data_IF_052070538723
#
_entry.id   IF_052070538723
#
_cell.length_a   1.000
_cell.length_b   1.000
_cell.length_c   1.000
_cell.angle_alpha   90.00
_cell.angle_beta   90.00
_cell.angle_gamma   90.00
#
_symmetry.space_group_name_H-M   'P 1'
#
loop_
_entity.id
_entity.type
_entity.pdbx_description
1 polymer ?
#
# COMPACT_ATOMS: atom_id res chain seq x y z
N UNK A 1 -40.77 -1.92 -22.79
CA UNK A 1 -39.25 -0.89 -22.12
C UNK A 1 -38.29 -1.91 -22.60
N UNK A 2 -37.17 -1.03 -23.37
CA UNK A 2 -35.96 -1.74 -24.18
C UNK A 2 -35.11 -1.84 -23.14
N UNK A 3 -35.06 -3.36 -22.88
CA UNK A 3 -34.18 -4.02 -22.37
C UNK A 3 -32.59 -3.16 -22.44
N UNK A 4 -31.72 -3.65 -21.05
CA UNK A 4 -30.39 -3.30 -21.86
C UNK A 4 -29.54 -4.84 -21.75
N UNK A 5 -28.83 -4.61 -22.99
CA UNK A 5 -28.04 -6.25 -23.57
C UNK A 5 -26.87 -6.03 -22.35
N UNK A 6 -27.57 -7.44 -22.29
CA UNK A 6 -25.66 -8.03 -21.37
C UNK A 6 -24.72 -7.81 -21.66
N UNK A 7 -23.94 -7.87 -23.17
CA UNK A 7 -22.93 -7.13 -23.29
C UNK A 7 -22.67 -5.84 -23.17
N UNK A 8 -23.42 -5.23 -23.56
CA UNK A 8 -23.22 -3.62 -23.40
C UNK A 8 -23.04 -3.63 -21.76
N UNK A 9 -23.59 -3.81 -20.82
CA UNK A 9 -23.53 -4.05 -19.35
C UNK A 9 -21.88 -4.13 -19.14
N UNK A 10 -21.42 -5.81 -19.61
CA UNK A 10 -20.35 -6.24 -19.57
C UNK A 10 -19.19 -4.90 -19.88
N UNK A 11 -19.45 -4.67 -20.83
CA UNK A 11 -18.73 -4.07 -21.29
C UNK A 11 -18.43 -2.28 -20.43
N UNK A 12 -19.68 -1.54 -20.49
CA UNK A 12 -19.50 -0.77 -19.34
C UNK A 12 -18.88 -0.99 -17.71
N UNK A 13 -19.45 -2.05 -17.23
CA UNK A 13 -19.55 -1.77 -15.98
C UNK A 13 -18.08 -2.63 -15.50
N UNK A 14 -17.70 -3.53 -16.26
CA UNK A 14 -16.57 -4.53 -16.29
C UNK A 14 -15.09 -4.10 -17.00
N UNK A 15 -15.07 -4.10 -17.91
CA UNK A 15 -14.49 -3.03 -18.78
C UNK A 15 -13.74 -2.03 -18.86
N UNK A 16 -14.80 -1.04 -19.04
CA UNK A 16 -14.52 0.51 -18.92
C UNK A 16 -14.55 0.86 -17.31
N UNK A 17 -14.93 -0.05 -16.63
CA UNK A 17 -15.35 0.64 -15.18
C UNK A 17 -16.16 1.46 -14.44
N UNK A 18 -17.16 1.84 -15.45
CA UNK A 18 -17.79 2.67 -15.00
C UNK A 18 -18.91 2.50 -13.72
N UNK A 19 -19.09 3.35 -12.87
CA UNK A 19 -20.16 3.15 -11.72
C UNK A 19 -21.84 3.22 -12.10
N UNK A 20 -22.42 2.01 -11.41
CA UNK A 20 -23.91 1.96 -12.05
C UNK A 20 -24.49 3.44 -12.23
N UNK A 21 -24.21 4.55 -11.25
CA UNK A 21 -24.78 6.03 -11.66
C UNK A 21 -24.63 6.03 -12.76
N UNK A 22 -22.96 6.22 -13.11
CA UNK A 22 -22.28 6.42 -14.90
C UNK A 22 -23.11 5.81 -15.89
N UNK A 23 -23.31 4.20 -15.82
CA UNK A 23 -24.13 3.93 -16.28
C UNK A 23 -25.46 4.11 -16.80
N UNK A 24 -26.61 4.55 -15.62
CA UNK A 24 -27.68 5.32 -15.18
C UNK A 24 -27.71 6.23 -16.16
N UNK A 25 -26.40 6.79 -15.88
CA UNK A 25 -26.33 8.34 -17.00
C UNK A 25 -26.60 8.31 -18.40
N UNK A 26 -25.83 7.29 -19.01
CA UNK A 26 -25.79 7.17 -20.09
C UNK A 26 -27.02 6.43 -21.26
N UNK A 27 -27.29 5.95 -20.40
CA UNK A 27 -28.56 5.33 -20.71
C UNK A 27 -29.77 5.69 -20.42
N UNK A 28 -29.81 6.86 -19.49
CA UNK A 28 -30.88 7.91 -19.02
C UNK A 28 -31.82 6.89 -18.63
N UNK A 29 -31.69 5.90 -17.66
CA UNK A 29 -32.11 5.25 -16.79
C UNK A 29 -31.57 5.16 -15.65
N UNK A 30 -32.82 5.04 -14.51
CA UNK A 30 -33.09 4.83 -13.13
C UNK A 30 -31.30 3.45 -12.50
N UNK A 31 -30.90 4.41 -11.56
CA UNK A 31 -29.65 3.14 -10.84
C UNK A 31 -30.86 1.58 -10.45
N UNK A 32 -31.51 1.63 -9.91
CA UNK A 32 -32.63 0.62 -9.98
C UNK A 32 -32.66 0.28 -11.01
N UNK A 33 -32.92 0.55 -12.17
CA UNK A 33 -33.62 -0.08 -13.65
C UNK A 33 -31.50 -1.04 -13.94
N UNK A 34 -30.40 -0.34 -13.63
CA UNK A 34 -29.14 -0.95 -13.98
C UNK A 34 -28.90 -2.21 -13.26
N UNK A 35 -29.40 -1.71 -11.44
CA UNK A 35 -28.91 -3.21 -11.05
C UNK A 35 -29.88 -3.82 -10.83
N UNK A 36 -31.34 -4.04 -11.40
CA UNK A 36 -31.83 -4.89 -11.92
C UNK A 36 -31.19 -5.54 -13.48
N UNK A 37 -30.81 -5.17 -14.46
CA UNK A 37 -30.18 -6.10 -15.33
C UNK A 37 -29.15 -6.81 -15.08
N UNK A 38 -28.21 -6.12 -13.90
CA UNK A 38 -27.19 -6.61 -13.65
C UNK A 38 -27.44 -7.95 -12.88
N UNK A 39 -28.29 -7.72 -11.86
CA UNK A 39 -28.85 -9.15 -11.31
C UNK A 39 -29.50 -10.13 -12.01
N UNK A 40 -30.38 -9.63 -13.15
CA UNK A 40 -30.85 -10.85 -14.08
C UNK A 40 -30.09 -11.18 -15.11
N UNK A 41 -28.74 -10.72 -15.39
CA UNK A 41 -27.26 -11.61 -16.28
C UNK A 41 -26.21 -11.73 -14.86
N UNK A 42 -26.64 -11.95 -13.97
CA UNK A 42 -25.48 -12.68 -12.93
C UNK A 42 -23.93 -12.07 -13.16
N UNK A 43 -24.32 -10.62 -13.37
CA UNK A 43 -23.33 -9.65 -13.05
C UNK A 43 -22.90 -9.14 -11.87
N UNK A 44 -22.05 -9.72 -10.83
CA UNK A 44 -21.60 -9.28 -9.73
C UNK A 44 -21.08 -7.84 -9.65
N UNK A 45 -21.64 -7.65 -8.56
CA UNK A 45 -21.50 -5.72 -8.26
C UNK A 45 -20.11 -5.89 -7.18
N UNK A 46 -19.00 -4.98 -7.38
CA UNK A 46 -18.07 -4.52 -7.04
C UNK A 46 -18.57 -4.17 -5.50
N UNK A 47 -17.45 -4.63 -4.54
CA UNK A 47 -17.81 -4.26 -3.16
C UNK A 47 -16.68 -2.97 -3.49
N UNK A 48 -17.48 -1.99 -2.42
CA UNK A 48 -17.75 -0.92 -1.79
C UNK A 48 -16.05 -0.46 -1.72
N UNK A 49 -15.32 -1.39 -1.34
CA UNK A 49 -13.86 -1.14 -1.36
C UNK A 49 -13.06 -0.93 -2.81
N UNK A 50 -13.77 -1.83 -3.41
CA UNK A 50 -13.35 -1.76 -4.97
C UNK A 50 -14.15 -0.64 -5.97
N UNK A 51 -14.76 -0.09 -5.19
CA UNK A 51 -15.11 1.03 -5.96
C UNK A 51 -14.74 1.97 -5.83
N UNK A 52 -14.05 2.14 -4.09
CA UNK A 52 -14.02 3.36 -3.95
C UNK A 52 -12.01 3.15 -4.32
N UNK A 53 -11.32 2.36 -4.75
CA UNK A 53 -10.20 1.96 -5.28
C UNK A 53 -10.08 2.45 -6.43
N UNK A 54 -11.12 2.19 -7.63
CA UNK A 54 -11.20 2.57 -8.80
C UNK A 54 -11.25 4.13 -8.89
N UNK A 55 -12.50 4.73 -7.96
CA UNK A 55 -12.81 6.04 -7.86
C UNK A 55 -11.30 7.01 -7.68
N UNK A 56 -10.53 6.53 -6.99
CA UNK A 56 -9.49 7.05 -6.17
C UNK A 56 -8.22 6.68 -7.35
N UNK A 57 -7.93 5.74 -8.44
CA UNK A 57 -7.42 5.22 -9.07
C UNK A 57 -7.74 5.01 -10.94
N UNK A 58 -8.19 6.19 -11.40
CA UNK A 58 -9.13 6.29 -12.75
C UNK A 58 -8.12 6.01 -13.27
N UNK A 59 -6.87 6.15 -13.73
CA UNK A 59 -5.57 5.59 -14.80
C UNK A 59 -5.18 4.48 -14.20
N UNK A 60 -5.85 3.61 -13.44
CA UNK A 60 -4.89 2.46 -13.19
C UNK A 60 -4.53 1.83 -11.45
N UNK A 61 -3.80 1.21 -11.62
CA UNK A 61 -2.98 0.72 -10.46
C UNK A 61 -1.60 1.85 -10.17
N UNK A 62 -1.75 2.46 -8.98
CA UNK A 62 -0.57 3.80 -8.98
C UNK A 62 1.19 2.94 -8.56
N UNK A 63 1.20 1.63 -8.88
CA UNK A 63 2.12 0.50 -9.13
C UNK A 63 1.96 -0.56 -10.23
N UNK A 64 3.74 -0.80 -10.28
CA UNK A 64 3.76 -2.00 -11.37
C UNK A 64 4.77 -2.79 -11.10
N UNK A 65 4.03 -3.87 -10.65
CA UNK A 65 5.18 -5.08 -10.42
C UNK A 65 5.91 -5.46 -11.74
N UNK A 66 7.40 -5.44 -11.39
CA UNK A 66 8.47 -5.62 -12.23
C UNK A 66 8.74 -7.38 -12.02
N UNK A 67 9.29 -8.08 -13.10
CA UNK A 67 10.11 -9.65 -12.97
C UNK A 67 11.20 -9.39 -13.12
N UNK A 68 12.01 -9.69 -12.26
CA UNK A 68 13.33 -9.76 -12.28
C UNK A 68 14.04 -9.79 -13.18
N UNK A 69 15.03 -9.53 -13.88
CA UNK A 69 15.83 -9.87 -15.34
C UNK A 69 17.10 -9.45 -14.96
N UNK A 70 17.47 -9.76 -13.86
CA UNK A 70 18.94 -9.69 -13.69
C UNK A 70 18.82 -10.14 -12.11
N UNK A 71 20.75 -10.73 -11.53
CA UNK A 71 20.48 -11.31 -10.54
C UNK A 71 20.29 -10.41 -9.47
N UNK A 72 20.93 -9.03 -9.32
CA UNK A 72 20.58 -8.30 -8.29
C UNK A 72 18.66 -7.50 -8.04
N UNK A 73 17.85 -7.84 -9.13
CA UNK A 73 16.96 -7.38 -8.77
C UNK A 73 16.31 -9.23 -8.06
N UNK A 74 16.82 -10.32 -9.10
CA UNK A 74 16.23 -11.49 -8.22
C UNK A 74 16.73 -11.46 -6.43
N UNK A 75 17.45 -10.99 -6.43
CA UNK A 75 17.73 -11.18 -4.91
C UNK A 75 17.32 -9.55 -4.08
N UNK A 76 17.11 -8.87 -4.94
CA UNK A 76 16.40 -8.03 -4.14
C UNK A 76 14.98 -7.88 -3.79
N UNK A 77 14.20 -8.94 -4.29
CA UNK A 77 12.55 -9.36 -4.65
C UNK A 77 12.91 -10.41 -3.71
N UNK A 78 13.84 -11.93 -3.83
CA UNK A 78 13.90 -12.28 -2.34
C UNK A 78 14.65 -11.93 -1.25
N UNK A 79 15.13 -10.89 -1.08
CA UNK A 79 15.53 -10.35 0.05
C UNK A 79 14.49 -9.37 0.80
N UNK A 80 13.57 -8.79 -0.35
CA UNK A 80 12.37 -7.84 0.07
C UNK A 80 11.16 -8.69 0.50
N UNK A 81 10.95 -10.28 0.14
CA UNK A 81 9.85 -10.89 0.19
C UNK A 81 10.12 -11.73 1.64
N UNK A 82 11.66 -11.90 2.16
CA UNK A 82 11.66 -12.43 3.17
C UNK A 82 11.55 -10.92 4.50
N UNK A 83 11.94 -9.80 4.10
CA UNK A 83 11.94 -8.99 4.89
C UNK A 83 10.60 -8.73 5.69
N UNK A 84 9.78 -8.81 4.77
CA UNK A 84 8.45 -8.77 5.10
C UNK A 84 7.80 -9.68 5.67
N UNK A 85 8.24 -10.95 5.20
CA UNK A 85 7.61 -11.92 5.69
C UNK A 85 8.11 -12.30 7.39
N UNK A 86 9.27 -11.97 7.80
CA UNK A 86 9.98 -11.97 8.76
C UNK A 86 9.14 -10.59 10.23
N UNK A 87 9.56 -9.40 9.55
CA UNK A 87 9.29 -8.07 10.02
C UNK A 87 7.68 -7.22 9.65
N UNK A 88 7.33 -7.83 8.36
CA UNK A 88 6.12 -7.20 8.01
C UNK A 88 5.11 -7.52 8.76
N UNK A 89 4.25 -6.30 9.19
CA UNK A 89 3.22 -6.17 9.60
C UNK A 89 1.98 -6.80 8.90
N UNK A 90 1.42 -8.35 8.83
CA UNK A 90 0.79 -8.85 7.94
C UNK A 90 -0.80 -9.14 8.80
N UNK A 91 -1.39 -8.53 10.17
CA UNK A 91 -2.41 -8.44 10.36
C UNK A 91 -3.16 -6.79 9.85
N UNK A 92 -2.61 -5.98 9.17
CA UNK A 92 -2.93 -5.14 8.95
C UNK A 92 -3.23 -5.13 7.26
N UNK A 93 -4.60 -5.21 7.04
CA UNK A 93 -5.17 -5.43 6.12
C UNK A 93 -5.25 -4.05 4.85
N UNK A 94 -4.63 -2.96 5.15
CA UNK A 94 -5.19 -1.66 4.57
C UNK A 94 -3.84 -1.73 3.60
N UNK A 95 -2.67 -1.60 4.66
CA UNK A 95 -1.49 -0.99 4.14
C UNK A 95 -0.13 -2.24 4.48
N UNK A 96 0.83 -2.16 3.32
CA UNK A 96 2.31 -2.95 3.82
C UNK A 96 2.82 -1.95 4.33
N UNK A 97 3.54 -2.52 5.45
CA UNK A 97 3.75 -1.73 7.43
C UNK A 97 4.86 -2.62 7.60
N UNK A 98 6.34 -2.06 7.31
CA UNK A 98 7.48 -2.80 8.43
C UNK A 98 8.22 -1.66 8.99
N UNK A 99 8.22 -2.33 10.54
CA UNK A 99 9.31 -1.02 11.29
C UNK A 99 10.27 -2.21 11.81
N UNK A 100 11.71 -0.93 11.78
CA UNK A 100 12.49 -1.77 12.17
C UNK A 100 13.56 -0.57 12.94
N UNK A 101 14.91 -0.78 13.43
CA UNK A 101 15.58 -0.09 13.82
C UNK A 101 16.99 -0.14 12.88
N UNK A 102 17.54 -1.07 12.36
CA UNK A 102 18.08 -1.19 11.24
C UNK A 102 18.20 -0.29 9.80
N UNK A 103 18.63 0.42 9.73
CA UNK A 103 18.57 1.47 8.53
C UNK A 103 19.28 0.97 7.29
N UNK A 104 19.86 -0.23 7.30
CA UNK A 104 19.71 -0.33 5.84
C UNK A 104 18.91 -2.04 5.20
N UNK A 105 18.36 -2.38 6.55
CA UNK A 105 16.99 -3.44 6.52
C UNK A 105 16.11 -2.43 6.03
N UNK A 106 15.86 -1.53 6.44
CA UNK A 106 14.35 -0.20 5.71
C UNK A 106 14.70 0.25 4.70
N UNK A 107 16.45 0.64 4.71
CA UNK A 107 16.33 1.08 2.67
C UNK A 107 16.15 -0.02 2.05
N UNK A 108 16.79 -1.27 1.69
CA UNK A 108 16.15 -2.46 1.29
C UNK A 108 15.30 -2.63 1.26
N UNK A 109 14.34 -2.53 2.06
CA UNK A 109 12.51 -2.67 2.21
C UNK A 109 12.49 -1.73 1.32
N UNK A 110 12.08 -0.05 1.25
CA UNK A 110 11.91 0.58 0.38
C UNK A 110 12.27 0.46 -1.21
N UNK A 111 13.73 0.04 -0.95
CA UNK A 111 14.57 -0.33 -3.05
C UNK A 111 13.42 -1.38 -3.08
N UNK A 112 13.22 -2.41 -2.46
CA UNK A 112 12.17 -3.31 -2.90
C UNK A 112 10.48 -2.96 -3.69
N UNK A 113 10.18 -1.92 -2.57
CA UNK A 113 8.61 -1.45 -2.96
C UNK A 113 8.68 -0.57 -4.19
N UNK A 114 10.00 -0.20 -4.86
CA UNK A 114 10.32 0.85 -5.33
C UNK A 114 10.40 -0.04 -6.21
N UNK A 115 11.63 -0.45 -6.62
CA UNK A 115 12.36 -1.50 -8.15
C UNK A 115 11.51 -2.77 -8.73
N UNK A 116 10.69 -3.21 -7.39
CA UNK A 116 10.21 -4.74 -7.59
C UNK A 116 8.53 -4.42 -7.72
N UNK A 117 8.16 -3.78 -6.74
CA UNK A 117 6.48 -3.97 -6.86
C UNK A 117 6.23 -2.15 -7.48
N UNK A 118 6.90 -1.63 -7.64
CA UNK A 118 6.57 -0.43 -8.76
C UNK A 118 5.96 0.84 -8.48
N UNK A 119 6.19 0.90 -7.22
CA UNK A 119 5.62 1.76 -5.90
C UNK A 119 6.59 3.34 -5.97
N UNK A 120 6.01 4.37 -6.37
CA UNK A 120 6.20 5.87 -6.62
C UNK A 120 6.80 5.77 -5.02
N UNK A 121 7.88 6.24 -4.99
CA UNK A 121 9.27 6.63 -4.24
C UNK A 121 7.81 7.56 -2.96
N UNK A 122 7.45 8.73 -3.85
CA UNK A 122 6.56 9.97 -3.18
C UNK A 122 5.25 9.47 -2.45
N UNK A 123 5.07 8.70 -2.67
CA UNK A 123 3.74 8.03 -2.22
C UNK A 123 4.01 6.99 -0.93
N UNK A 124 5.46 6.92 -0.44
CA UNK A 124 5.58 5.83 0.72
C UNK A 124 5.42 7.01 2.01
N UNK A 125 4.88 6.75 3.17
CA UNK A 125 4.96 7.42 4.11
C UNK A 125 5.77 6.98 5.33
N UNK A 126 6.26 7.43 6.37
CA UNK A 126 7.16 6.85 7.26
C UNK A 126 6.54 7.52 8.45
N UNK A 127 6.96 7.00 9.52
CA UNK A 127 7.08 7.00 11.11
C UNK A 127 7.96 6.90 11.98
N UNK A 128 8.24 7.94 12.81
CA UNK A 128 9.15 7.29 13.55
C UNK A 128 8.87 7.57 15.48
N UNK A 129 9.21 6.18 15.88
CA UNK A 129 9.07 6.05 17.23
C UNK A 129 10.54 6.07 18.19
N UNK A 130 11.00 7.23 19.19
CA UNK A 130 12.06 7.02 19.96
C UNK A 130 11.64 6.81 21.56
N UNK A 131 12.80 6.92 21.75
CA UNK A 131 13.08 6.94 23.39
C UNK A 131 13.06 8.43 23.79
N UNK A 132 12.56 8.59 25.27
CA UNK A 132 12.39 10.34 25.66
C UNK A 132 13.88 10.59 26.09
N UNK A 133 14.68 9.67 25.65
CA UNK A 133 16.31 10.08 25.72
C UNK A 133 17.04 10.56 24.33
N UNK A 134 16.22 10.12 23.27
CA UNK A 134 16.86 10.45 21.81
C UNK A 134 16.28 11.39 21.73
N UNK A 135 16.85 12.71 20.60
CA UNK A 135 16.45 13.54 20.30
C UNK A 135 15.54 13.42 19.06
N UNK A 136 13.67 13.74 18.87
CA UNK A 136 13.14 13.33 17.90
C UNK A 136 13.48 14.09 16.59
N UNK A 137 13.86 15.44 16.57
CA UNK A 137 14.22 15.72 15.57
C UNK A 137 15.55 15.53 14.87
N UNK A 138 16.76 15.29 15.72
CA UNK A 138 17.96 14.54 14.98
C UNK A 138 17.49 13.13 14.23
N UNK A 139 16.86 12.40 15.21
CA UNK A 139 16.36 11.02 14.75
C UNK A 139 16.00 11.10 12.81
N UNK A 140 14.82 12.27 13.10
CA UNK A 140 14.00 12.06 11.91
C UNK A 140 15.10 12.49 10.73
N UNK A 141 15.85 13.73 11.03
CA UNK A 141 16.44 14.31 10.53
C UNK A 141 17.69 13.06 10.02
N UNK A 142 18.16 12.54 10.74
CA UNK A 142 18.74 10.94 10.22
C UNK A 142 18.37 10.17 9.12
N UNK A 143 17.05 9.76 9.42
CA UNK A 143 16.61 8.64 8.62
C UNK A 143 16.01 10.07 6.93
N UNK A 144 15.37 11.03 7.01
CA UNK A 144 15.49 11.65 5.93
C UNK A 144 16.46 11.77 4.94
N UNK A 145 17.61 12.09 5.79
CA UNK A 145 19.09 11.74 4.65
C UNK A 145 19.21 10.34 4.25
N UNK A 146 19.28 9.79 5.36
CA UNK A 146 19.82 7.91 5.08
C UNK A 146 18.58 7.36 3.43
N UNK A 147 17.34 7.61 3.96
CA UNK A 147 16.41 7.23 3.10
C UNK A 147 16.48 8.11 1.59
N UNK A 148 17.17 9.31 1.69
CA UNK A 148 16.70 10.56 0.34
C UNK A 148 15.17 10.80 0.36
N UNK A 149 14.21 10.78 1.60
CA UNK A 149 13.15 11.45 1.64
C UNK A 149 13.15 12.50 1.83
N UNK A 150 11.71 13.10 1.38
CA UNK A 150 10.97 14.41 2.14
C UNK A 150 10.39 14.81 3.29
N UNK A 151 10.78 15.35 4.21
CA UNK A 151 10.15 15.87 5.98
C UNK A 151 8.69 15.51 5.22
N UNK A 152 8.02 15.96 4.29
CA UNK A 152 6.42 16.03 3.94
C UNK A 152 5.56 14.14 4.13
N UNK A 153 6.61 13.17 3.75
CA UNK A 153 6.48 11.91 3.85
C UNK A 153 6.35 11.16 5.26
N UNK A 154 7.07 11.91 6.27
CA UNK A 154 7.34 11.26 7.87
C UNK A 154 5.53 11.90 8.01
N UNK A 155 4.91 10.83 9.20
CA UNK A 155 3.56 11.22 9.33
C UNK A 155 4.12 12.26 10.62
N UNK A 156 3.35 13.34 11.20
CA UNK A 156 3.45 14.39 11.84
C UNK A 156 3.52 14.18 13.19
N UNK A 157 3.20 13.46 13.64
CA UNK A 157 3.53 13.22 15.28
C UNK A 157 4.66 11.71 15.44
N UNK A 158 5.55 12.36 16.12
CA UNK A 158 6.98 11.48 16.60
C UNK A 158 6.26 10.78 17.59
N UNK A 159 5.97 9.08 17.98
CA UNK A 159 6.23 8.34 19.10
C UNK A 159 6.90 8.65 19.88
N UNK A 160 6.89 9.29 21.34
CA UNK A 160 8.06 9.18 22.17
C UNK A 160 7.72 8.10 23.34
N UNK A 161 8.51 7.43 23.39
CA UNK A 161 8.12 5.91 24.67
C UNK A 161 9.29 6.37 25.63
N UNK A 162 8.93 6.18 26.59
CA UNK A 162 9.58 6.22 28.27
C UNK A 162 10.83 5.49 28.30
N UNK A 163 11.99 6.29 28.11
CA UNK A 163 13.40 5.05 28.63
C UNK A 163 13.04 4.60 29.97
N UNK A 164 13.61 3.50 30.16
CA UNK A 164 14.01 2.67 31.08
C UNK A 164 12.91 1.82 32.01
N UNK A 165 11.82 1.77 31.12
CA UNK A 165 10.31 0.68 31.58
C UNK A 165 10.38 -0.08 31.38
N UNK A 166 11.37 -0.39 29.60
CA UNK A 166 10.99 -1.87 29.47
C UNK A 166 12.93 -2.35 28.87
N UNK A 167 12.95 -3.21 30.04
CA UNK A 167 14.13 -4.24 29.60
C UNK A 167 15.64 -3.81 29.50
N UNK A 168 16.19 -5.10 30.15
CA UNK A 168 17.78 -4.56 29.53
C UNK A 168 18.70 -4.53 28.26
N UNK A 169 18.06 -3.33 27.91
CA UNK A 169 18.71 -2.77 26.43
C UNK A 169 20.04 -2.04 27.08
N UNK A 170 21.27 -2.83 26.88
CA UNK A 170 22.56 -2.46 27.03
C UNK A 170 23.12 -1.66 25.65
N UNK A 171 22.26 -1.52 24.26
CA UNK A 171 22.70 -0.81 23.47
C UNK A 171 21.04 -0.02 23.08
N UNK A 172 21.14 1.66 23.33
CA UNK A 172 20.16 2.06 23.01
C UNK A 172 20.17 2.32 21.82
N UNK A 173 19.13 2.63 20.87
CA UNK A 173 19.32 2.51 19.08
C UNK A 173 19.03 4.12 19.46
N UNK A 174 19.81 4.81 18.52
CA UNK A 174 20.20 6.34 18.51
C UNK A 174 19.45 6.81 17.76
N UNK A 175 18.91 6.39 16.82
CA UNK A 175 17.83 6.94 16.16
C UNK A 175 16.50 6.21 15.87
N UNK A 176 16.20 5.41 17.15
CA UNK A 176 14.66 5.21 17.30
C UNK A 176 14.23 3.78 15.83
N UNK A 177 12.96 3.56 15.95
CA UNK A 177 12.31 3.20 15.02
C UNK A 177 11.74 3.65 13.86
N UNK A 178 12.01 3.35 12.69
CA UNK A 178 11.49 3.65 11.36
C UNK A 178 10.64 2.70 10.72
N UNK A 179 8.94 3.55 10.89
CA UNK A 179 8.42 2.66 10.21
C UNK A 179 7.93 3.11 8.51
N UNK A 180 8.37 2.50 7.50
CA UNK A 180 7.51 2.58 6.10
C UNK A 180 6.48 2.01 6.07
N UNK A 181 5.56 2.89 5.54
CA UNK A 181 4.24 2.58 5.09
C UNK A 181 4.07 2.30 3.82
N UNK A 182 3.07 1.75 3.19
CA UNK A 182 2.45 1.75 1.62
C UNK A 182 1.65 1.65 1.38
N UNK A 183 0.58 2.36 1.52
CA UNK A 183 -1.42 2.74 1.89
C UNK A 183 -2.00 1.98 0.29
N UNK A 184 -1.96 0.88 0.23
CA UNK A 184 -2.67 0.30 -1.21
C UNK A 184 -2.62 -1.25 -0.49
N UNK A 185 -4.45 -1.60 -0.07
CA UNK A 185 -5.10 -2.61 0.00
C UNK A 185 -4.53 -4.22 -1.10
N UNK A 186 -4.68 -3.61 -2.29
CA UNK A 186 -4.60 -4.18 -3.27
C UNK A 186 -2.90 -4.66 -3.34
N UNK A 187 -2.05 -3.99 -3.39
CA UNK A 187 -0.68 -4.38 -2.92
C UNK A 187 -0.52 -5.28 -1.99
N UNK A 188 -0.88 -4.69 -1.12
CA UNK A 188 -0.78 -5.20 0.27
C UNK A 188 -1.34 -6.48 -0.07
N UNK A 189 -2.13 -7.05 -0.82
CA UNK A 189 -2.59 -8.48 -1.03
C UNK A 189 -1.47 -9.20 -2.05
N UNK A 190 -1.54 -8.80 -3.21
CA UNK A 190 -0.71 -9.81 -3.96
C UNK A 190 0.71 -9.55 -3.48
N UNK A 191 1.43 -8.80 -2.26
CA UNK A 191 2.45 -9.30 -1.51
C UNK A 191 2.04 -9.70 -0.67
N UNK A 192 1.49 -10.14 0.04
CA UNK A 192 0.56 -11.30 1.22
C UNK A 192 0.91 -12.94 0.18
N UNK A 193 0.19 -12.81 -1.06
CA UNK A 193 -0.05 -13.97 -1.84
C UNK A 193 1.10 -14.37 -2.42
N UNK A 194 2.40 -13.66 -2.24
CA UNK A 194 3.92 -14.09 -2.92
C UNK A 194 4.73 -14.79 -1.65
N UNK A 195 3.98 -14.60 -0.01
CA UNK A 195 5.02 -14.92 0.58
C UNK A 195 4.86 -16.53 0.79
N UNK A 196 5.56 -17.70 1.31
CA UNK A 196 5.16 -19.15 1.34
C UNK A 196 4.11 -19.08 2.76
N UNK A 197 3.48 -18.54 2.77
CA UNK A 197 2.31 -18.90 4.04
C UNK A 197 1.12 -19.95 3.88
#
# INVERSE_FOLDING_TARGET
MNGIKKNILIKYYLEEKKSVAQIASIFKKSETSINYWMSKYNIKKRTISEAIYLKNNPKGDPFKIKYPNNFYLAELKGTGLGLYWSEGNKKNKNSIKLANTDPMLVKKFVEFLIKILGVNKRNLKFSLQVFSDVNPYVAENYWIKYLKIKSSQFCRKITVTQSGKIGTYKKKNKYGVATVYCHNTKLRNILIDMLPL
#
